data_IF_358132571581
#
_entry.id   IF_358132571581
#
_cell.length_a   1.000
_cell.length_b   1.000
_cell.length_c   1.000
_cell.angle_alpha   90.00
_cell.angle_beta   90.00
_cell.angle_gamma   90.00
#
_symmetry.space_group_name_H-M   'P 1'
#
loop_
_entity.id
_entity.type
_entity.pdbx_description
1 polymer ?
#
# COMPACT_ATOMS: atom_id res chain seq x y z
N UNK A 1 14.46 -8.72 1.67
CA UNK A 1 14.58 -7.54 2.07
C UNK A 1 15.76 -7.13 2.25
N UNK A 2 16.61 -5.23 1.55
CA UNK A 2 17.35 -5.01 2.15
C UNK A 2 18.26 -5.39 2.92
N UNK A 3 18.17 -5.79 4.64
CA UNK A 3 19.04 -6.74 5.63
C UNK A 3 19.18 -7.72 4.97
N UNK A 4 18.41 -8.29 4.76
CA UNK A 4 18.78 -9.88 3.87
C UNK A 4 20.07 -9.90 2.88
N UNK A 5 19.99 -9.08 2.16
CA UNK A 5 20.58 -8.88 0.71
C UNK A 5 22.02 -8.26 1.21
N UNK A 6 21.90 -7.37 2.07
CA UNK A 6 23.58 -7.09 3.00
C UNK A 6 23.95 -7.72 3.66
N UNK A 7 23.07 -8.23 4.56
CA UNK A 7 23.50 -9.65 5.48
C UNK A 7 23.80 -11.06 5.17
N UNK A 8 23.53 -11.12 3.85
CA UNK A 8 23.38 -12.86 3.29
C UNK A 8 24.68 -13.02 1.91
N UNK A 9 25.15 -11.52 1.30
CA UNK A 9 25.68 -11.83 0.29
C UNK A 9 26.51 -10.93 0.11
N UNK A 10 26.87 -10.28 1.10
CA UNK A 10 28.03 -8.62 1.06
C UNK A 10 28.91 -8.77 2.09
N UNK A 11 28.28 -9.02 3.50
CA UNK A 11 29.69 -8.48 4.05
C UNK A 11 29.36 -10.10 5.71
N UNK A 12 30.18 -10.46 5.57
CA UNK A 12 30.09 -11.89 6.40
C UNK A 12 30.17 -10.98 8.07
N UNK A 13 31.09 -9.96 8.10
CA UNK A 13 31.63 -8.96 9.17
C UNK A 13 30.51 -8.57 9.70
N UNK A 14 29.17 -8.61 8.94
CA UNK A 14 28.65 -7.72 9.82
C UNK A 14 27.09 -8.56 9.95
N UNK A 15 27.49 -10.05 9.41
CA UNK A 15 26.07 -10.82 10.20
C UNK A 15 26.55 -11.61 11.68
N UNK A 16 28.64 -11.12 11.71
CA UNK A 16 28.63 -11.77 12.36
C UNK A 16 28.42 -10.52 13.45
N UNK A 17 28.91 -9.56 13.36
CA UNK A 17 28.73 -8.30 14.39
C UNK A 17 26.85 -8.41 15.33
N UNK A 18 26.18 -8.64 13.95
CA UNK A 18 24.75 -9.33 14.55
C UNK A 18 24.59 -10.22 15.51
N UNK A 19 25.04 -11.24 14.62
CA UNK A 19 24.78 -12.75 15.82
C UNK A 19 25.60 -12.50 17.15
N UNK A 20 26.84 -11.73 17.09
CA UNK A 20 27.21 -11.33 18.41
C UNK A 20 26.77 -10.72 19.42
N UNK A 21 25.68 -9.94 19.03
CA UNK A 21 24.47 -9.48 19.86
C UNK A 21 22.95 -10.12 20.07
N UNK A 22 22.71 -11.20 18.93
CA UNK A 22 21.64 -12.26 19.66
C UNK A 22 21.92 -13.16 20.72
N UNK A 23 23.46 -13.38 20.27
CA UNK A 23 23.93 -14.81 20.98
C UNK A 23 23.18 -14.48 22.57
N UNK A 24 23.92 -13.35 23.49
CA UNK A 24 23.10 -13.45 24.67
C UNK A 24 21.46 -13.33 24.73
N UNK A 25 20.99 -13.81 24.04
CA UNK A 25 19.42 -13.65 23.55
C UNK A 25 18.61 -15.58 22.96
N UNK A 26 20.00 -16.03 23.32
CA UNK A 26 19.42 -17.69 22.60
C UNK A 26 19.16 -17.35 20.84
N UNK A 27 19.42 -16.41 20.39
CA UNK A 27 18.93 -16.04 18.78
C UNK A 27 20.24 -16.35 17.84
N UNK A 28 20.07 -16.85 16.75
CA UNK A 28 20.91 -16.67 15.52
C UNK A 28 20.61 -16.31 14.29
N UNK A 29 20.72 -15.33 12.79
CA UNK A 29 20.31 -15.06 12.21
C UNK A 29 21.18 -15.57 11.11
N UNK A 30 20.98 -16.85 10.06
CA UNK A 30 21.85 -17.48 8.79
C UNK A 30 21.74 -16.57 7.71
N UNK A 31 21.37 -15.14 7.49
CA UNK A 31 21.15 -14.55 6.66
C UNK A 31 20.21 -15.53 5.24
N UNK A 32 19.80 -16.71 5.63
CA UNK A 32 19.03 -17.62 4.56
C UNK A 32 17.09 -17.18 4.69
N UNK A 33 17.02 -16.28 5.19
CA UNK A 33 15.74 -16.06 5.17
C UNK A 33 15.08 -15.38 3.93
N UNK A 34 14.03 -15.83 3.38
CA UNK A 34 13.58 -15.06 2.21
C UNK A 34 12.20 -14.34 2.55
N UNK A 35 12.05 -12.91 2.73
CA UNK A 35 11.22 -11.69 3.13
C UNK A 35 10.24 -11.69 1.78
N UNK A 36 9.30 -11.69 2.00
CA UNK A 36 8.07 -11.81 0.37
C UNK A 36 7.19 -10.42 1.31
N UNK A 37 6.38 -9.45 0.34
CA UNK A 37 5.42 -8.34 0.35
C UNK A 37 4.07 -9.27 -0.07
N UNK A 38 2.88 -9.51 0.56
CA UNK A 38 1.64 -10.43 0.52
C UNK A 38 0.84 -10.13 -1.07
N UNK A 39 1.32 -9.05 -1.11
CA UNK A 39 0.78 -8.79 -2.70
C UNK A 39 1.79 -9.79 -3.74
N UNK A 40 3.10 -9.76 -3.59
CA UNK A 40 3.86 -10.55 -4.66
C UNK A 40 3.42 -12.23 -4.54
N UNK A 41 3.27 -12.21 -2.96
CA UNK A 41 2.61 -13.62 -2.59
C UNK A 41 1.46 -13.99 -3.51
N UNK A 42 0.06 -13.15 -3.61
CA UNK A 42 -0.63 -13.02 -4.33
C UNK A 42 -0.60 -13.23 -6.04
N UNK A 43 0.18 -12.83 -6.15
CA UNK A 43 0.26 -12.68 -7.88
C UNK A 43 1.50 -13.80 -8.39
N UNK A 44 2.78 -14.10 -7.43
CA UNK A 44 3.10 -15.14 -8.15
C UNK A 44 2.82 -16.46 -7.43
N UNK A 45 2.62 -16.81 -6.70
CA UNK A 45 2.06 -18.14 -5.93
C UNK A 45 1.01 -18.32 -6.08
N UNK A 46 -0.69 -17.38 -5.56
CA UNK A 46 -1.67 -17.61 -5.97
C UNK A 46 -1.76 -17.55 -7.05
N UNK A 47 -1.57 -16.78 -8.25
CA UNK A 47 -1.81 -16.32 -9.45
C UNK A 47 -3.18 -15.69 -9.58
N UNK A 48 -3.28 -14.92 -10.71
CA UNK A 48 -4.54 -13.88 -11.18
C UNK A 48 -5.51 -15.22 -10.97
N UNK A 49 -5.62 -16.37 -11.96
CA UNK A 49 -7.04 -17.05 -11.46
C UNK A 49 -7.53 -17.50 -10.86
N UNK A 50 -6.76 -17.97 -9.99
CA UNK A 50 -7.36 -18.41 -8.56
C UNK A 50 -7.93 -17.16 -7.71
N UNK A 51 -7.46 -15.73 -8.12
CA UNK A 51 -7.58 -14.63 -7.45
C UNK A 51 -9.23 -14.02 -7.90
N UNK A 52 -9.25 -14.31 -9.71
CA UNK A 52 -10.55 -14.00 -10.13
C UNK A 52 -11.65 -14.64 -10.32
N UNK A 53 -11.63 -16.56 -9.54
CA UNK A 53 -12.17 -16.90 -9.28
C UNK A 53 -13.16 -17.03 -7.66
N UNK A 54 -12.04 -16.22 -6.79
CA UNK A 54 -12.78 -16.05 -5.34
C UNK A 54 -13.41 -14.89 -5.55
N UNK A 55 -13.79 -13.96 -6.57
CA UNK A 55 -14.11 -12.48 -6.56
C UNK A 55 -15.64 -13.09 -6.79
N UNK A 56 -16.70 -12.73 -6.09
CA UNK A 56 -17.99 -12.60 -6.06
C UNK A 56 -18.78 -11.50 -6.37
N UNK A 57 -18.07 -10.41 -5.93
CA UNK A 57 -18.87 -9.11 -6.29
C UNK A 57 -17.55 -8.24 -7.23
N UNK A 58 -18.53 -7.53 -7.81
CA UNK A 58 -17.93 -6.94 -9.43
C UNK A 58 -18.42 -5.47 -8.81
N UNK A 59 -16.76 -4.58 -8.27
CA UNK A 59 -16.58 -3.41 -7.76
C UNK A 59 -16.46 -2.16 -8.89
N UNK A 60 -17.31 -2.63 -10.30
CA UNK A 60 -17.16 -1.72 -11.58
C UNK A 60 -17.56 -0.70 -11.40
N UNK A 61 -18.26 -0.47 -10.20
CA UNK A 61 -19.14 0.96 -10.05
C UNK A 61 -17.76 1.65 -9.35
N UNK A 62 -16.19 1.06 -9.26
CA UNK A 62 -15.63 2.05 -8.54
C UNK A 62 -14.49 2.36 -9.27
N UNK A 63 -13.93 4.58 -8.91
CA UNK A 63 -12.49 4.71 -9.59
C UNK A 63 -11.47 4.52 -8.98
N UNK A 64 -10.61 3.55 -9.33
CA UNK A 64 -9.77 3.50 -8.00
C UNK A 64 -8.14 4.04 -8.14
N UNK A 65 -7.59 5.14 -7.44
CA UNK A 65 -6.12 5.11 -7.25
C UNK A 65 -5.53 4.58 -6.73
N UNK A 66 -4.17 4.14 -7.21
CA UNK A 66 -3.51 2.98 -6.67
C UNK A 66 -1.92 3.66 -5.80
N UNK A 67 -1.90 3.72 -4.59
CA UNK A 67 -0.88 3.86 -4.24
C UNK A 67 0.44 3.02 -4.23
N UNK A 68 1.07 2.52 -4.77
CA UNK A 68 2.50 1.99 -4.10
C UNK A 68 3.10 1.66 -3.32
N UNK A 69 3.43 2.80 -3.09
CA UNK A 69 4.22 2.84 -2.27
C UNK A 69 5.65 2.77 -2.12
N UNK A 70 6.67 3.37 -1.72
CA UNK A 70 7.87 3.36 -2.26
C UNK A 70 9.08 2.05 -1.89
N UNK A 71 9.04 1.36 -0.74
CA UNK A 71 9.37 0.71 -0.45
C UNK A 71 8.86 -0.78 -0.70
N UNK A 72 7.61 -0.53 -1.42
CA UNK A 72 7.05 -1.78 -2.19
C UNK A 72 8.08 -2.29 -3.50
N UNK A 73 8.34 -1.12 -4.10
CA UNK A 73 8.58 -1.29 -5.87
C UNK A 73 10.30 -1.14 -5.78
N UNK A 74 10.92 -0.31 -4.38
CA UNK A 74 12.40 -0.30 -4.36
C UNK A 74 13.17 -0.40 -3.25
N UNK A 75 14.26 -0.81 -3.10
CA UNK A 75 15.40 -0.52 -4.32
C UNK A 75 14.96 -2.34 -5.29
N UNK A 76 14.43 -2.05 -6.92
CA UNK A 76 14.50 -3.00 -7.69
C UNK A 76 15.34 -3.99 -7.90
N UNK A 77 16.36 -3.65 -7.64
CA UNK A 77 17.52 -4.46 -8.11
C UNK A 77 17.84 -5.73 -6.95
N UNK A 78 17.43 -4.91 -5.76
CA UNK A 78 17.28 -6.30 -4.76
C UNK A 78 16.13 -6.85 -4.44
N UNK A 79 14.97 -6.80 -5.31
CA UNK A 79 13.92 -6.81 -4.92
C UNK A 79 13.37 -8.15 -6.04
N UNK A 80 14.67 -8.39 -7.38
CA UNK A 80 14.56 -9.39 -8.19
C UNK A 80 13.94 -8.83 -9.61
N UNK A 81 13.51 -7.26 -9.77
CA UNK A 81 12.94 -6.68 -10.55
C UNK A 81 11.18 -7.16 -10.72
N UNK A 82 10.72 -7.65 -10.17
CA UNK A 82 9.30 -8.17 -9.98
C UNK A 82 8.45 -7.33 -10.59
N UNK A 83 8.68 -5.35 -10.55
CA UNK A 83 7.41 -4.33 -11.32
C UNK A 83 8.70 -3.97 -11.06
N UNK A 84 8.16 -3.33 -12.53
CA UNK A 84 8.76 -1.83 -13.07
C UNK A 84 9.04 -0.40 -12.14
N UNK A 85 9.66 0.17 -11.41
CA UNK A 85 9.47 1.18 -10.59
C UNK A 85 9.24 2.27 -11.46
N UNK A 86 9.38 2.47 -12.27
CA UNK A 86 9.18 3.85 -13.74
C UNK A 86 7.53 3.75 -14.03
N UNK A 87 7.25 2.54 -13.94
CA UNK A 87 5.93 1.92 -14.89
C UNK A 87 5.08 0.62 -14.26
N UNK A 88 4.99 0.74 -12.91
CA UNK A 88 4.85 -0.51 -12.53
C UNK A 88 3.47 -0.69 -12.77
N UNK A 89 2.93 -2.25 -12.28
CA UNK A 89 1.54 -2.76 -13.05
C UNK A 89 0.98 -3.33 -11.78
N UNK A 90 1.59 -3.87 -11.13
CA UNK A 90 1.22 -5.28 -10.01
C UNK A 90 0.26 -5.12 -9.28
N UNK A 91 0.24 -3.89 -8.73
CA UNK A 91 -0.90 -3.88 -7.90
C UNK A 91 -2.23 -3.39 -8.38
N UNK A 92 -1.97 -2.43 -9.39
CA UNK A 92 -3.01 -2.14 -10.26
C UNK A 92 -3.95 -3.46 -11.44
N UNK A 93 -2.69 -4.51 -11.30
CA UNK A 93 -3.52 -5.25 -11.97
C UNK A 93 -4.54 -6.04 -10.82
N UNK A 94 -4.03 -6.63 -9.15
CA UNK A 94 -4.92 -6.69 -8.62
C UNK A 94 -6.18 -6.30 -7.83
N UNK A 95 -5.72 -4.61 -8.37
CA UNK A 95 -7.41 -4.45 -7.65
C UNK A 95 -8.28 -4.54 -9.40
N UNK A 96 -7.45 -4.42 -10.54
CA UNK A 96 -8.74 -4.84 -11.63
C UNK A 96 -9.46 -5.99 -11.73
N UNK A 97 -8.55 -7.12 -11.21
CA UNK A 97 -9.31 -8.18 -10.59
C UNK A 97 -10.82 -8.10 -10.40
N UNK A 98 -10.35 -7.40 -9.17
CA UNK A 98 -11.97 -6.57 -8.54
C UNK A 98 -13.45 -5.83 -9.27
N UNK A 99 -13.19 -5.64 -11.06
CA UNK A 99 -13.65 -5.28 -11.60
C UNK A 99 -13.70 -3.76 -11.52
N UNK A 100 -12.93 -3.18 -10.55
CA UNK A 100 -13.20 -1.71 -10.42
C UNK A 100 -12.46 -1.22 -11.30
N UNK A 101 -12.22 0.04 -12.19
CA UNK A 101 -11.55 0.85 -12.96
C UNK A 101 -10.35 1.55 -12.16
N UNK A 102 -9.61 1.03 -12.22
CA UNK A 102 -7.91 1.72 -11.98
C UNK A 102 -7.77 3.51 -12.59
N UNK A 103 -7.81 4.01 -11.68
CA UNK A 103 -7.65 5.21 -12.63
C UNK A 103 -6.42 5.84 -12.41
N UNK A 104 -5.38 6.02 -13.92
CA UNK A 104 -4.63 6.99 -13.80
C UNK A 104 -4.38 8.79 -13.48
N UNK A 105 -3.54 9.36 -12.54
CA UNK A 105 -3.29 10.70 -12.51
C UNK A 105 -1.63 10.69 -12.23
N UNK A 106 -1.58 12.37 -12.21
CA UNK A 106 -0.41 12.82 -11.89
C UNK A 106 0.59 12.08 -10.71
N UNK A 107 1.83 12.38 -11.13
CA UNK A 107 2.42 12.07 -10.20
C UNK A 107 2.55 10.86 -8.71
N UNK A 108 2.24 9.89 -9.88
CA UNK A 108 1.58 8.58 -8.85
C UNK A 108 2.76 7.71 -8.52
N UNK A 109 3.97 8.14 -8.50
CA UNK A 109 4.96 7.71 -7.92
C UNK A 109 5.87 8.48 -6.42
N UNK A 110 5.26 9.58 -6.32
CA UNK A 110 5.45 10.05 -5.11
C UNK A 110 5.35 9.53 -4.13
N UNK A 111 6.11 9.65 -3.33
CA UNK A 111 6.06 9.23 -1.65
C UNK A 111 4.91 10.11 -1.28
N UNK A 112 4.36 9.46 0.41
CA UNK A 112 3.50 9.69 0.96
C UNK A 112 4.21 10.57 2.35
N UNK A 113 5.72 11.35 1.95
CA UNK A 113 5.77 12.41 2.88
C UNK A 113 6.44 11.22 4.67
N UNK A 114 5.19 10.13 5.49
CA UNK A 114 5.74 9.79 5.97
C UNK A 114 6.87 9.38 6.87
N UNK A 115 8.02 9.12 6.05
CA UNK A 115 9.31 9.76 7.29
C UNK A 115 9.80 10.68 7.63
N UNK A 116 9.24 12.16 7.03
CA UNK A 116 9.59 13.43 7.22
C UNK A 116 8.48 13.96 8.60
N UNK A 117 7.50 13.14 8.62
CA UNK A 117 6.63 13.25 9.86
C UNK A 117 7.20 13.27 10.95
N UNK A 118 8.22 12.89 11.36
CA UNK A 118 8.54 13.25 12.83
C UNK A 118 9.57 14.28 13.02
N UNK A 119 10.02 14.56 12.03
CA UNK A 119 10.77 15.78 12.02
C UNK A 119 10.60 17.14 11.55
N UNK A 120 9.23 17.08 10.11
CA UNK A 120 8.86 18.32 10.21
C UNK A 120 7.69 17.90 9.65
N UNK A 121 6.64 18.20 10.32
CA UNK A 121 5.13 17.48 10.25
C UNK A 121 4.40 18.70 8.61
N UNK A 122 5.13 19.91 9.04
CA UNK A 122 4.12 20.26 7.68
C UNK A 122 4.95 20.12 6.33
N UNK A 123 5.94 20.07 6.63
CA UNK A 123 6.37 18.57 5.04
C UNK A 123 5.79 18.14 4.28
N UNK A 124 6.04 17.08 6.04
CA UNK A 124 5.40 15.88 5.27
C UNK A 124 3.65 15.81 5.08
N UNK A 125 2.83 16.40 5.56
CA UNK A 125 1.82 16.82 5.09
C UNK A 125 1.17 17.64 4.03
N UNK A 126 2.54 18.31 3.94
CA UNK A 126 2.42 19.10 2.06
C UNK A 126 2.60 18.10 1.26
N UNK A 127 3.37 17.13 0.81
CA UNK A 127 3.71 16.15 0.33
C UNK A 127 2.67 14.99 -0.06
N UNK A 128 1.91 15.07 0.89
CA UNK A 128 0.64 14.19 1.19
C UNK A 128 -0.79 14.98 0.81
N UNK A 129 -0.67 16.27 0.78
CA UNK A 129 -1.43 16.90 -0.17
C UNK A 129 -1.30 16.55 -1.44
N UNK A 130 -0.39 16.73 -2.10
CA UNK A 130 0.25 16.88 -3.08
C UNK A 130 -0.40 15.33 -3.97
N UNK A 131 -0.52 14.58 -3.64
CA UNK A 131 -0.88 13.43 -3.56
C UNK A 131 -2.41 13.20 -3.73
N UNK A 132 -3.47 13.99 -2.71
CA UNK A 132 -4.67 13.61 -2.16
C UNK A 132 -5.07 14.82 -3.61
N UNK A 133 -4.79 16.15 -3.88
CA UNK A 133 -5.07 16.72 -4.81
C UNK A 133 -5.20 16.50 -6.28
N UNK A 134 -4.11 15.14 -6.42
CA UNK A 134 -3.70 14.70 -7.59
C UNK A 134 -4.84 13.39 -8.23
N UNK A 135 -5.39 13.05 -6.72
CA UNK A 135 -6.40 11.78 -6.70
C UNK A 135 -7.47 12.09 -6.43
N UNK A 136 -7.87 13.79 -5.96
CA UNK A 136 -9.19 14.03 -5.79
C UNK A 136 -9.56 14.73 -7.80
N UNK A 137 -8.41 15.41 -8.29
CA UNK A 137 -8.67 16.00 -9.73
C UNK A 137 -8.75 14.77 -10.65
N UNK A 138 -8.41 13.65 -10.23
CA UNK A 138 -8.22 12.64 -11.45
C UNK A 138 -9.84 11.93 -10.96
N UNK A 139 -10.49 12.18 -10.11
CA UNK A 139 -11.91 11.76 -9.90
C UNK A 139 -12.30 10.33 -9.40
N UNK A 140 -10.93 9.86 -7.92
CA UNK A 140 -10.92 9.12 -7.77
C UNK A 140 -11.76 8.24 -6.78
N UNK A 141 -12.60 7.84 -6.67
CA UNK A 141 -13.53 7.21 -5.39
C UNK A 141 -12.88 6.88 -4.09
N UNK A 142 -11.91 6.43 -4.53
CA UNK A 142 -10.64 5.78 -2.78
C UNK A 142 -9.68 6.11 -3.34
N UNK A 143 -8.30 6.12 -2.82
CA UNK A 143 -7.37 5.26 -2.82
C UNK A 143 -7.23 4.11 -2.02
N UNK A 144 -6.52 3.17 -3.11
CA UNK A 144 -5.81 1.90 -2.23
C UNK A 144 -4.18 1.91 -2.54
N UNK A 145 -3.97 1.36 -1.34
CA UNK A 145 -2.67 1.11 -0.64
C UNK A 145 -1.86 -0.31 -0.13
N UNK A 146 -0.75 -0.51 0.35
CA UNK A 146 -0.16 -1.62 0.93
C UNK A 146 0.78 -1.53 2.05
N UNK A 147 0.45 -0.03 2.49
CA UNK A 147 1.73 0.04 3.57
C UNK A 147 0.69 1.07 4.56
N UNK A 148 0.67 0.28 5.60
CA UNK A 148 0.33 1.38 6.74
C UNK A 148 0.51 2.46 7.47
N UNK A 149 1.77 2.67 6.87
CA UNK A 149 2.44 4.30 7.27
C UNK A 149 2.09 4.81 6.25
N UNK A 150 1.61 4.72 5.18
CA UNK A 150 0.84 5.49 3.74
C UNK A 150 -0.63 5.68 4.51
N UNK A 151 -1.29 4.88 4.83
CA UNK A 151 -2.50 4.79 5.42
C UNK A 151 -2.65 5.70 6.67
N UNK A 152 -1.55 5.85 7.47
CA UNK A 152 -1.10 7.36 8.96
C UNK A 152 -1.47 8.31 7.90
N UNK A 153 -0.65 8.76 6.75
CA UNK A 153 -0.63 9.80 6.22
C UNK A 153 -2.01 10.25 5.02
N UNK A 154 -2.77 9.12 4.74
CA UNK A 154 -3.86 9.77 3.88
C UNK A 154 -4.75 9.21 4.33
N UNK A 155 -4.61 8.26 5.41
CA UNK A 155 -6.39 8.19 6.14
C UNK A 155 -6.16 9.09 7.19
N UNK A 156 -4.54 8.75 8.25
CA UNK A 156 -4.71 9.27 9.66
C UNK A 156 -4.65 10.85 9.97
N UNK A 157 -4.02 11.42 9.02
CA UNK A 157 -3.84 12.65 8.59
C UNK A 157 -4.41 13.53 7.83
N UNK A 158 -5.48 13.25 7.09
CA UNK A 158 -6.49 13.81 6.35
C UNK A 158 -7.04 14.72 6.64
N UNK A 159 -8.17 14.79 7.58
CA UNK A 159 -8.26 16.08 8.04
C UNK A 159 -7.54 16.94 9.04
N UNK A 160 -6.29 16.63 9.18
CA UNK A 160 -4.85 17.68 9.77
C UNK A 160 -4.88 18.42 8.19
N UNK A 161 -4.60 17.55 7.03
CA UNK A 161 -4.62 18.33 6.15
C UNK A 161 -5.11 18.95 5.18
N UNK A 162 -6.35 18.72 5.37
CA UNK A 162 -7.30 19.55 5.14
C UNK A 162 -7.94 20.59 6.02
N UNK A 163 -7.82 21.10 7.37
CA UNK A 163 -7.52 21.82 8.11
C UNK A 163 -6.16 22.60 8.02
N UNK A 164 -5.56 22.24 7.85
CA UNK A 164 -3.90 23.22 7.87
C UNK A 164 -3.29 23.84 6.33
N UNK A 165 -4.17 23.16 5.11
CA UNK A 165 -4.28 23.68 4.14
C UNK A 165 -5.57 24.27 3.53
N UNK A 166 -6.49 24.44 4.14
CA UNK A 166 -8.05 24.81 3.50
C UNK A 166 -8.71 24.55 2.64
N UNK A 167 -8.25 22.70 2.66
CA UNK A 167 -9.10 21.53 1.33
C UNK A 167 -9.79 21.14 1.97
N UNK A 168 -10.36 20.13 0.68
CA UNK A 168 -11.67 18.91 1.53
C UNK A 168 -11.66 18.09 0.63
N UNK A 169 -11.27 16.98 0.86
CA UNK A 169 -11.11 15.59 0.07
C UNK A 169 -12.54 14.73 0.45
N UNK A 170 -12.25 13.96 1.52
CA UNK A 170 -13.07 13.26 2.36
C UNK A 170 -12.72 11.89 1.57
N UNK A 171 -11.75 11.69 1.21
CA UNK A 171 -11.27 10.34 0.45
C UNK A 171 -11.21 9.07 0.83
N UNK A 172 -12.36 8.06 0.58
CA UNK A 172 -11.40 7.27 1.71
C UNK A 172 -10.61 6.12 1.16
N UNK A 173 -9.41 6.23 2.13
CA UNK A 173 -8.35 4.91 2.00
C UNK A 173 -8.72 3.92 2.25
N UNK A 174 -8.27 2.70 1.05
CA UNK A 174 -8.53 1.02 1.60
C UNK A 174 -6.87 0.72 1.41
N UNK A 175 -7.04 -0.42 2.34
CA UNK A 175 -5.81 -1.20 2.15
C UNK A 175 -6.33 -2.42 1.08
N UNK A 176 -5.09 -2.78 -0.16
CA UNK A 176 -5.79 -3.59 -0.69
C UNK A 176 -6.21 -4.95 -0.44
N UNK A 177 -6.27 -5.13 0.66
CA UNK A 177 -6.72 -6.65 1.45
C UNK A 177 -8.18 -6.04 1.62
N UNK A 178 -8.39 -4.95 2.22
CA UNK A 178 -9.74 -4.38 2.43
C UNK A 178 -10.39 -4.65 1.09
N UNK A 179 -10.31 -4.08 -0.19
CA UNK A 179 -10.50 -3.77 -1.70
C UNK A 179 -10.73 -5.52 -2.02
N UNK A 180 -9.84 -6.50 -1.69
CA UNK A 180 -10.54 -7.73 -2.30
C UNK A 180 -10.87 -8.51 -1.60
N UNK A 181 -10.86 -8.03 -0.33
CA UNK A 181 -12.26 -8.57 0.41
C UNK A 181 -13.28 -8.20 0.55
N UNK A 182 -13.52 -7.01 -0.10
CA UNK A 182 -14.96 -6.59 -0.54
C UNK A 182 -15.48 -7.67 -1.62
N UNK A 183 -14.26 -7.90 -2.72
CA UNK A 183 -15.08 -8.42 -4.14
C UNK A 183 -15.05 -9.51 -3.81
N UNK A 184 -13.99 -10.28 -2.80
CA UNK A 184 -14.40 -11.46 -2.52
C UNK A 184 -16.14 -11.96 -1.51
N UNK A 185 -16.64 -10.43 -1.25
CA UNK A 185 -17.56 -10.86 -0.24
C UNK A 185 -17.72 -11.05 1.01
N UNK A 186 -16.91 -10.30 1.65
CA UNK A 186 -16.16 -10.44 3.05
C UNK A 186 -17.73 -9.33 3.61
N UNK A 187 -17.87 -9.02 4.76
CA UNK A 187 -18.47 -7.93 5.16
C UNK A 187 -18.12 -7.06 5.79
N UNK A 188 -18.15 -5.36 6.12
CA UNK A 188 -17.97 -4.50 6.45
C UNK A 188 -16.92 -4.53 7.58
N UNK A 189 -17.54 -5.50 8.56
CA UNK A 189 -17.35 -5.41 9.84
C UNK A 189 -16.19 -6.49 10.06
N UNK A 190 -15.89 -7.81 9.35
CA UNK A 190 -14.61 -8.77 8.72
C UNK A 190 -13.91 -8.03 8.31
N UNK A 191 -14.06 -6.97 7.20
CA UNK A 191 -13.08 -6.15 7.04
C UNK A 191 -12.34 -4.80 7.67
N UNK A 192 -12.69 -4.29 8.94
CA UNK A 192 -12.55 -3.52 9.67
C UNK A 192 -13.26 -2.11 9.36
N UNK A 193 -13.97 -2.05 7.82
CA UNK A 193 -14.12 -0.78 7.71
C UNK A 193 -14.91 0.41 7.73
N UNK A 194 -15.06 0.62 9.44
CA UNK A 194 -15.51 1.39 10.08
C UNK A 194 -14.43 1.79 11.00
N UNK A 195 -13.23 1.07 11.13
CA UNK A 195 -11.87 1.77 11.48
C UNK A 195 -11.23 2.73 10.63
N UNK A 196 -11.55 2.92 9.49
CA UNK A 196 -10.99 4.05 9.54
C UNK A 196 -11.37 5.40 8.89
N UNK A 197 -10.75 5.97 8.94
CA UNK A 197 -10.72 7.21 9.95
C UNK A 197 -11.67 7.97 8.70
N UNK A 198 -11.06 7.96 7.48
CA UNK A 198 -12.17 8.93 6.47
C UNK A 198 -13.44 7.81 6.21
N UNK A 199 -14.85 8.16 6.41
CA UNK A 199 -15.64 7.40 6.08
C UNK A 199 -16.04 6.11 5.03
N UNK A 200 -16.29 5.36 4.70
CA UNK A 200 -16.27 4.10 4.23
C UNK A 200 -17.61 4.76 3.31
N UNK A 201 -18.90 4.60 4.03
CA UNK A 201 -20.25 4.74 4.30
C UNK A 201 -20.91 5.29 3.04
N UNK A 202 -20.74 6.52 2.61
CA UNK A 202 -20.86 6.75 0.90
C UNK A 202 -20.13 5.85 -0.25
N UNK A 203 -18.56 5.51 0.15
CA UNK A 203 -18.38 4.48 -0.97
C UNK A 203 -18.92 3.18 -1.27
N UNK A 204 -19.55 2.93 0.25
CA UNK A 204 -20.22 1.13 -0.18
C UNK A 204 -21.78 1.34 -0.47
N UNK A 205 -22.25 2.72 -0.71
CA UNK A 205 -23.62 2.98 -1.64
C UNK A 205 -23.75 2.67 -3.26
N UNK A 206 -21.97 2.55 -3.72
CA UNK A 206 -22.00 2.25 -5.00
C UNK A 206 -21.82 1.03 -4.96
N UNK A 207 -21.49 -0.28 -4.27
CA UNK A 207 -21.29 -1.17 -4.80
C UNK A 207 -22.56 -2.26 -4.41
N UNK A 208 -22.64 -2.85 -5.77
CA UNK A 208 -24.15 -3.95 -5.04
C UNK A 208 -24.35 -4.46 -4.13
N UNK A 209 -25.16 -5.03 -3.57
CA UNK A 209 -25.38 -5.96 -2.56
C UNK A 209 -24.98 -7.41 -3.22
#
# INVERSE_FOLDING_TARGET
TEVAHELGYKDESQLAAVNSHLGPLGIQYSGRVTVRHFARILIEDIGVERIRKSITKDLSALRVAVHYGCHYLKPSDIYGGFDQPEEPTTLEELVSLTGAEVIDYRDKKKCCGGPVLPVDEKVALSLAKEKLDAVHEAGADLLCLVCPFCSVMYDGNQKGIENEFGVNYGLPVLYLTQLLGLAMGLDRKALGLNMNVVKTKDLMKKIPE
#
